data_IF_778479664566
#
_entry.id   IF_778479664566
#
_cell.length_a   1.000
_cell.length_b   1.000
_cell.length_c   1.000
_cell.angle_alpha   90.00
_cell.angle_beta   90.00
_cell.angle_gamma   90.00
#
_symmetry.space_group_name_H-M   'P 1'
#
loop_
_entity.id
_entity.type
_entity.pdbx_description
1 polymer ?
#
# COMPACT_ATOMS: atom_id res chain seq x y z
N UNK A 1 -0.59 -4.49 16.28
CA UNK A 1 -0.80 -4.69 15.35
C UNK A 1 -1.53 -3.23 15.42
N UNK A 2 -1.86 -2.50 14.06
CA UNK A 2 -2.39 -1.54 14.12
C UNK A 2 -3.92 -1.44 13.05
N UNK A 3 -4.85 -0.73 14.03
CA UNK A 3 -6.03 -0.56 13.37
C UNK A 3 -6.42 0.16 12.44
N UNK A 4 -7.80 0.44 11.50
CA UNK A 4 -7.57 1.53 10.52
C UNK A 4 -7.62 2.52 10.76
N UNK A 5 -7.84 3.01 11.64
CA UNK A 5 -7.73 4.55 12.13
C UNK A 5 -6.08 4.84 12.24
N UNK A 6 -5.71 4.08 13.13
CA UNK A 6 -4.09 4.39 13.03
C UNK A 6 -3.53 3.96 11.81
N UNK A 7 -3.55 3.30 10.86
CA UNK A 7 -3.09 3.40 9.62
C UNK A 7 -3.74 4.29 8.34
N UNK A 8 -4.95 5.10 8.72
CA UNK A 8 -5.79 5.88 8.01
C UNK A 8 -4.82 7.02 8.29
N UNK A 9 -4.50 7.57 9.76
CA UNK A 9 -3.50 8.45 10.09
C UNK A 9 -1.91 8.31 9.71
N UNK A 10 -1.61 7.57 9.85
CA UNK A 10 0.02 7.12 8.98
C UNK A 10 -0.18 7.69 7.70
N UNK A 11 -1.38 6.84 6.96
CA UNK A 11 -1.37 7.46 5.20
C UNK A 11 -1.56 8.81 4.93
N UNK A 12 -2.01 9.64 5.83
CA UNK A 12 -2.35 11.24 5.57
C UNK A 12 -1.19 11.79 5.92
N UNK A 13 -0.54 11.19 7.05
CA UNK A 13 0.67 11.68 6.98
C UNK A 13 1.79 11.60 5.96
N UNK A 14 1.78 10.41 5.11
CA UNK A 14 2.49 10.60 4.29
C UNK A 14 2.13 11.24 3.04
N UNK A 15 0.58 10.88 2.56
CA UNK A 15 0.35 11.59 1.22
C UNK A 15 -0.51 12.91 1.55
N UNK A 16 -0.36 13.52 2.49
CA UNK A 16 -1.31 14.51 2.32
C UNK A 16 -2.43 14.46 2.90
N UNK A 17 -3.32 13.91 1.79
CA UNK A 17 -4.82 13.36 1.55
C UNK A 17 -4.81 12.27 1.72
N UNK A 18 -6.22 11.41 2.00
CA UNK A 18 -6.70 9.94 1.67
C UNK A 18 -7.74 10.38 0.54
N UNK A 19 -8.21 9.17 -0.11
CA UNK A 19 -9.52 9.02 -0.84
C UNK A 19 -9.90 7.41 -0.61
N UNK A 20 -9.25 7.30 -0.83
CA UNK A 20 -9.53 5.77 -1.03
C UNK A 20 -8.58 4.36 -0.23
N UNK A 21 -9.16 3.68 0.54
CA UNK A 21 -8.56 2.51 1.21
C UNK A 21 -9.20 1.62 0.79
N UNK A 22 -8.43 0.10 0.57
CA UNK A 22 -8.93 -1.15 0.30
C UNK A 22 -7.80 -1.94 1.11
N UNK A 23 -8.22 -2.86 1.49
CA UNK A 23 -7.25 -4.19 2.25
C UNK A 23 -6.48 -5.07 0.83
N UNK A 24 -5.21 -5.78 1.02
CA UNK A 24 -4.41 -6.65 0.71
C UNK A 24 -3.52 -7.08 1.52
N UNK A 25 -4.03 -8.80 1.56
CA UNK A 25 -3.41 -9.32 2.92
C UNK A 25 -3.28 -9.10 3.98
N UNK A 26 -2.34 -8.59 4.43
CA UNK A 26 -1.76 -7.73 5.84
C UNK A 26 -1.28 -6.34 5.46
N UNK A 27 -1.66 -5.78 4.66
CA UNK A 27 -1.81 -4.36 4.48
C UNK A 27 -3.35 -3.58 4.38
N UNK A 28 -3.20 -1.98 4.97
CA UNK A 28 -4.10 -1.57 4.50
C UNK A 28 -3.63 -0.36 3.55
N UNK A 29 -4.04 -0.07 2.67
CA UNK A 29 -3.51 0.01 0.98
C UNK A 29 -4.47 1.70 0.82
N UNK A 30 -3.70 2.87 1.07
CA UNK A 30 -4.30 3.49 0.70
C UNK A 30 -3.75 4.52 -0.18
N UNK A 31 -4.75 5.00 -0.95
CA UNK A 31 -4.63 6.10 -2.16
C UNK A 31 -5.65 7.48 -1.71
N UNK A 32 -4.63 8.45 -2.63
CA UNK A 32 -5.53 9.65 -3.19
C UNK A 32 -5.98 9.95 -4.72
N UNK A 33 -7.17 10.46 -4.95
CA UNK A 33 -7.11 10.82 -6.81
C UNK A 33 -5.98 11.75 -7.44
N UNK A 34 -5.18 11.90 -8.07
CA UNK A 34 -4.55 13.10 -8.78
C UNK A 34 -5.32 13.24 -9.67
N UNK A 35 -5.53 14.31 -10.53
CA UNK A 35 -6.46 14.59 -11.53
C UNK A 35 -5.06 14.87 -12.94
N UNK A 36 -3.67 14.37 -12.19
CA UNK A 36 -2.39 14.30 -13.39
C UNK A 36 -2.55 13.30 -13.11
N UNK A 37 -2.63 12.60 -15.02
CA UNK A 37 -1.86 11.35 -15.08
C UNK A 37 -0.61 11.10 -15.20
N UNK A 38 -0.19 11.27 -13.55
CA UNK A 38 1.27 10.34 -13.56
C UNK A 38 1.18 9.25 -13.48
N UNK A 39 2.12 8.13 -14.39
CA UNK A 39 2.54 6.90 -14.25
C UNK A 39 3.22 6.91 -12.55
N UNK A 40 3.34 7.61 -11.33
CA UNK A 40 3.81 7.55 -10.30
C UNK A 40 3.13 7.13 -9.06
N UNK A 41 4.38 5.77 -8.86
CA UNK A 41 3.47 5.11 -7.74
C UNK A 41 3.45 5.31 -6.77
N UNK A 42 4.08 7.19 -6.47
CA UNK A 42 3.68 7.81 -5.13
C UNK A 42 2.63 7.73 -4.54
N UNK A 43 0.93 7.93 -5.27
CA UNK A 43 -0.39 8.28 -4.76
C UNK A 43 -0.53 6.78 -3.56
N UNK A 44 0.15 5.83 -3.96
CA UNK A 44 -0.31 4.50 -3.14
C UNK A 44 0.70 4.07 -2.31
N UNK A 45 0.31 4.12 -0.95
CA UNK A 45 0.90 3.58 0.21
C UNK A 45 0.23 2.66 0.71
N UNK A 46 1.16 1.42 1.65
CA UNK A 46 0.79 0.21 1.95
C UNK A 46 1.01 0.47 3.38
N UNK A 47 0.49 0.33 4.64
CA UNK A 47 0.75 0.27 5.75
C UNK A 47 0.30 -1.22 6.39
N UNK A 48 1.20 -2.11 7.21
CA UNK A 48 1.55 -3.36 7.58
C UNK A 48 0.95 -3.09 8.54
N UNK A 49 -0.25 -4.15 8.44
CA UNK A 49 -1.33 -4.53 9.50
C UNK A 49 -0.36 -4.67 10.71
N UNK A 50 0.25 -5.58 11.44
CA UNK A 50 1.07 -6.09 12.00
C UNK A 50 2.19 -4.78 12.57
N UNK A 51 3.16 -4.08 11.66
CA UNK A 51 4.07 -3.06 12.36
C UNK A 51 3.48 -1.75 12.18
N UNK A 52 2.57 -1.54 11.65
CA UNK A 52 2.07 0.03 11.26
C UNK A 52 3.88 0.09 10.20
N UNK A 53 4.30 0.02 9.62
CA UNK A 53 5.45 0.15 8.46
C UNK A 53 4.60 0.59 7.42
N UNK A 54 4.90 1.68 6.84
CA UNK A 54 4.11 2.18 5.47
C UNK A 54 5.62 1.73 4.07
N UNK A 55 4.78 1.11 2.82
CA UNK A 55 5.66 1.16 2.40
C UNK A 55 4.85 1.34 0.44
N UNK A 56 5.39 1.34 -0.26
CA UNK A 56 4.99 1.66 -1.62
C UNK A 56 4.23 0.36 -1.93
N UNK A 57 3.24 0.81 -2.47
CA UNK A 57 2.07 -0.76 -2.74
C UNK A 57 2.84 -1.80 -3.79
N UNK A 58 3.63 -0.41 -5.13
CA UNK A 58 4.29 -1.45 -6.06
C UNK A 58 5.26 -2.03 -5.60
N UNK A 59 6.03 -1.77 -4.58
CA UNK A 59 7.18 -2.58 -4.61
C UNK A 59 6.35 -3.89 -3.07
N UNK A 60 5.32 -3.49 -2.99
CA UNK A 60 4.99 -4.93 -2.03
C UNK A 60 4.27 -6.29 -3.04
N UNK A 61 3.43 -5.40 -4.32
CA UNK A 61 3.11 -6.38 -5.01
C UNK A 61 4.13 -7.13 -5.65
N UNK A 62 5.08 -6.49 -6.36
CA UNK A 62 6.55 -6.78 -6.58
C UNK A 62 7.05 -8.15 -6.29
N UNK A 63 7.21 -7.51 -4.84
CA UNK A 63 7.94 -8.53 -4.01
C UNK A 63 7.04 -9.86 -3.65
N UNK A 64 5.68 -9.68 -3.23
CA UNK A 64 4.49 -10.62 -3.30
C UNK A 64 4.66 -11.63 -4.52
N UNK A 65 4.77 -10.89 -5.65
CA UNK A 65 4.57 -11.92 -6.87
C UNK A 65 6.11 -12.25 -7.30
N UNK A 66 7.14 -12.05 -6.89
CA UNK A 66 8.53 -12.69 -6.98
C UNK A 66 8.64 -14.29 -5.89
N UNK A 67 8.38 -13.97 -4.99
CA UNK A 67 7.66 -15.02 -3.87
C UNK A 67 7.10 -16.15 -5.05
N UNK A 68 5.53 -15.79 -5.56
CA UNK A 68 4.75 -16.44 -5.88
C UNK A 68 6.06 -17.20 -7.38
N UNK A 69 6.90 -16.44 -7.95
CA UNK A 69 7.28 -17.20 -9.26
C UNK A 69 8.34 -18.42 -8.32
N UNK A 70 9.07 -17.73 -7.64
CA UNK A 70 9.86 -19.70 -7.22
C UNK A 70 9.47 -20.82 -7.31
N UNK A 71 7.87 -20.76 -7.49
CA UNK A 71 7.48 -22.41 -8.24
C UNK A 71 7.88 -22.34 -9.75
N UNK A 72 8.26 -23.55 -10.23
CA UNK A 72 8.42 -23.62 -11.39
C UNK A 72 6.94 -23.52 -12.07
N UNK A 73 6.40 -22.66 -12.79
CA UNK A 73 5.47 -22.82 -13.68
C UNK A 73 5.51 -23.44 -14.67
N UNK A 74 4.49 -24.73 -14.28
CA UNK A 74 4.81 -26.00 -15.29
C UNK A 74 3.61 -25.35 -16.62
#
# INVERSE_FOLDING_TARGET
MVDYEQALSIAKDLLGKVDKCCEYKDYYVFSYHTPVVEDSSSNLVAIEKKTGKAYNFIAVITELGKMLREGKVK
#
